data_IF_946744691382
#
_entry.id   IF_946744691382
#
_cell.length_a   1.000
_cell.length_b   1.000
_cell.length_c   1.000
_cell.angle_alpha   90.00
_cell.angle_beta   90.00
_cell.angle_gamma   90.00
#
_symmetry.space_group_name_H-M   'P 1'
#
loop_
_entity.id
_entity.type
_entity.pdbx_description
1 polymer ?
#
# COMPACT_ATOMS: atom_id res chain seq x y z
N UNK A 1 -11.52 8.79 7.40
CA UNK A 1 -11.34 9.02 8.67
C UNK A 1 -10.04 8.43 9.24
N UNK A 2 -9.89 8.53 9.93
CA UNK A 2 -8.31 8.42 11.15
C UNK A 2 -7.76 6.96 10.95
N UNK A 3 -8.76 5.99 11.42
CA UNK A 3 -8.58 4.76 10.97
C UNK A 3 -9.46 4.27 10.28
N UNK A 4 -9.84 3.55 8.93
CA UNK A 4 -10.37 3.07 8.00
C UNK A 4 -10.88 1.65 8.41
N UNK A 5 -11.94 1.20 8.38
CA UNK A 5 -11.73 -0.23 8.14
C UNK A 5 -12.46 -1.10 6.65
N UNK A 6 -12.00 -2.22 6.47
CA UNK A 6 -12.74 -2.99 5.28
C UNK A 6 -13.67 -3.31 6.05
N UNK A 7 -14.65 -3.15 4.73
CA UNK A 7 -15.86 -4.06 4.72
C UNK A 7 -16.15 -5.32 5.07
N UNK A 8 -16.85 -6.11 6.18
CA UNK A 8 -17.30 -7.06 6.42
C UNK A 8 -17.66 -8.00 5.19
N UNK A 9 -18.82 -7.70 4.17
CA UNK A 9 -19.60 -8.12 3.70
C UNK A 9 -19.23 -6.93 2.67
N UNK A 10 -18.11 -7.24 1.19
CA UNK A 10 -17.59 -6.95 0.15
C UNK A 10 -18.28 -7.44 -0.89
N UNK A 11 -17.68 -6.77 -2.04
CA UNK A 11 -17.97 -7.53 -3.65
C UNK A 11 -16.66 -8.33 -4.46
N UNK A 12 -15.58 -7.55 -3.92
CA UNK A 12 -14.52 -8.56 -4.40
C UNK A 12 -13.71 -6.88 -5.18
N UNK A 13 -14.26 -5.89 -5.58
CA UNK A 13 -14.26 -4.90 -6.33
C UNK A 13 -12.86 -3.93 -5.47
N UNK A 14 -12.98 -3.58 -4.58
CA UNK A 14 -11.95 -2.97 -3.21
C UNK A 14 -10.71 -3.17 -3.51
N UNK A 15 -10.52 -4.47 -3.67
CA UNK A 15 -8.87 -4.26 -4.17
C UNK A 15 -8.20 -3.62 -5.70
N UNK A 16 -8.95 -4.42 -6.58
CA UNK A 16 -8.65 -3.43 -7.71
C UNK A 16 -9.05 -2.10 -7.96
N UNK A 17 -10.11 -1.44 -7.14
CA UNK A 17 -10.69 0.13 -7.19
C UNK A 17 -9.69 0.75 -6.29
N UNK A 18 -9.06 0.12 -5.45
CA UNK A 18 -8.07 0.69 -4.38
C UNK A 18 -6.71 0.76 -5.18
N UNK A 19 -6.31 -0.06 -5.54
CA UNK A 19 -5.03 -0.34 -7.07
C UNK A 19 -5.18 0.76 -7.25
N UNK A 20 -5.81 0.67 -8.66
CA UNK A 20 -6.69 1.43 -9.64
C UNK A 20 -6.67 2.71 -9.48
N UNK A 21 -7.22 3.42 -7.99
CA UNK A 21 -7.18 4.65 -8.25
C UNK A 21 -6.60 5.85 -7.78
N UNK A 22 -5.04 5.41 -7.96
CA UNK A 22 -4.11 6.15 -8.01
C UNK A 22 -3.48 6.57 -6.35
N UNK A 23 -4.05 6.42 -5.40
CA UNK A 23 -4.01 6.50 -4.07
C UNK A 23 -2.86 5.81 -3.28
N UNK A 24 -2.91 4.42 -3.48
CA UNK A 24 -1.91 3.60 -3.26
C UNK A 24 -0.29 3.58 -3.63
N UNK A 25 0.36 3.02 -3.09
CA UNK A 25 1.90 3.71 -3.31
C UNK A 25 2.23 1.59 -3.96
N UNK A 26 2.18 1.72 -5.22
CA UNK A 26 2.42 0.51 -6.10
C UNK A 26 4.00 0.20 -6.16
N UNK A 27 4.57 -0.91 -6.10
CA UNK A 27 5.54 -1.92 -6.35
C UNK A 27 5.94 -1.71 -8.18
N UNK A 28 6.70 -0.90 -8.57
CA UNK A 28 7.08 -0.82 -10.03
C UNK A 28 7.98 -2.50 -10.74
N UNK A 29 8.92 -3.14 -9.34
CA UNK A 29 9.94 -4.16 -9.75
C UNK A 29 10.09 -4.87 -8.51
N UNK A 30 9.97 -6.49 -9.15
CA UNK A 30 10.29 -7.16 -7.99
C UNK A 30 11.29 -7.42 -7.05
N UNK A 31 11.18 -7.41 -5.55
CA UNK A 31 11.83 -7.31 -4.88
C UNK A 31 12.04 -7.79 -3.21
N UNK A 32 12.83 -7.19 -2.24
CA UNK A 32 12.70 -7.34 -0.93
C UNK A 32 12.63 -5.90 -0.40
N UNK A 33 12.19 -5.94 0.38
CA UNK A 33 11.50 -5.28 1.11
C UNK A 33 12.64 -4.31 2.61
N UNK A 34 13.38 -3.84 2.53
CA UNK A 34 15.11 -3.98 2.95
C UNK A 34 14.40 -2.65 4.19
N UNK A 35 13.99 -2.14 3.73
CA UNK A 35 13.41 -0.89 5.07
C UNK A 35 12.46 -0.42 4.94
N UNK A 36 11.51 0.01 5.85
CA UNK A 36 10.42 0.60 6.03
C UNK A 36 10.15 1.28 7.02
N UNK A 37 9.83 2.67 6.69
CA UNK A 37 9.44 3.55 7.61
C UNK A 37 8.10 4.64 7.27
N UNK A 38 7.92 5.35 8.02
CA UNK A 38 6.68 6.42 8.01
C UNK A 38 6.64 6.97 6.70
N UNK A 39 7.70 7.15 6.37
CA UNK A 39 7.65 8.35 5.09
C UNK A 39 8.35 7.97 3.92
N UNK A 40 8.72 6.64 3.97
CA UNK A 40 9.38 5.89 2.68
C UNK A 40 9.96 4.66 3.00
N UNK A 41 9.64 3.78 1.67
CA UNK A 41 10.03 2.30 1.78
C UNK A 41 11.04 2.31 0.96
N UNK A 42 12.42 1.39 1.21
CA UNK A 42 12.92 0.87 0.15
C UNK A 42 12.79 -0.71 0.08
N UNK A 43 12.80 -1.05 -1.34
CA UNK A 43 13.09 -2.11 -1.88
C UNK A 43 13.77 -2.94 -2.72
N UNK A 44 14.69 -3.26 -2.22
CA UNK A 44 16.28 -4.31 -3.29
C UNK A 44 15.61 -5.01 -4.21
N UNK A 45 15.79 -4.66 -5.36
CA UNK A 45 15.50 -5.60 -6.51
C UNK A 45 16.12 -6.56 -6.68
N UNK A 46 15.51 -7.38 -6.83
CA UNK A 46 15.76 -9.21 -7.01
C UNK A 46 15.89 -9.30 -8.85
N UNK A 47 16.52 -9.77 -9.45
CA UNK A 47 16.27 -10.22 -10.98
C UNK A 47 16.85 -11.80 -10.83
N UNK A 48 16.29 -12.65 -10.89
CA UNK A 48 16.61 -13.97 -11.49
C UNK A 48 17.39 -14.42 -12.53
N UNK A 49 18.83 -14.90 -12.45
CA UNK A 49 19.48 -15.13 -13.43
C UNK A 49 20.06 -16.15 -13.75
N UNK A 50 19.83 -17.44 -14.46
CA UNK A 50 20.28 -18.42 -14.78
C UNK A 50 20.00 -19.33 -13.43
N UNK A 51 18.83 -18.62 -12.14
CA UNK A 51 18.35 -19.94 -11.35
C UNK A 51 18.76 -19.09 -10.01
N UNK A 52 19.64 -17.99 -10.01
CA UNK A 52 20.16 -17.60 -8.53
C UNK A 52 20.00 -16.19 -8.60
N UNK A 53 19.45 -15.80 -7.90
CA UNK A 53 18.71 -14.41 -7.40
C UNK A 53 20.10 -13.45 -6.80
N UNK A 54 19.82 -12.45 -7.92
CA UNK A 54 20.78 -11.28 -7.77
C UNK A 54 20.00 -9.97 -7.54
N UNK A 55 20.97 -9.55 -6.33
CA UNK A 55 20.59 -8.37 -5.96
C UNK A 55 20.61 -7.54 -6.33
N UNK A 56 19.98 -6.47 -6.65
CA UNK A 56 19.98 -5.36 -7.89
C UNK A 56 20.12 -4.27 -6.65
N UNK A 57 19.55 -2.77 -7.80
CA UNK A 57 19.27 -1.54 -7.22
C UNK A 57 18.58 -1.42 -6.03
N UNK A 58 18.47 -0.64 -5.47
CA UNK A 58 17.52 -0.18 -4.39
C UNK A 58 16.61 1.10 -4.92
N UNK A 59 15.24 0.37 -4.59
CA UNK A 59 14.33 1.52 -4.99
C UNK A 59 13.63 1.90 -3.84
N UNK A 60 13.70 3.56 -3.92
CA UNK A 60 12.56 4.32 -2.76
C UNK A 60 11.85 4.67 -2.90
N UNK A 61 11.00 4.45 -2.38
CA UNK A 61 9.04 4.89 -2.74
C UNK A 61 8.76 5.90 -1.81
N UNK A 62 8.91 7.42 -1.75
CA UNK A 62 8.40 8.43 -0.87
C UNK A 62 6.55 8.29 -0.29
N UNK A 63 6.34 8.07 0.69
CA UNK A 63 4.94 8.43 0.99
C UNK A 63 4.79 9.94 1.91
N UNK A 64 3.32 9.81 0.76
CA UNK A 64 2.51 11.25 1.52
C UNK A 64 2.24 11.47 3.09
N UNK A 65 2.60 12.06 3.75
CA UNK A 65 2.13 12.65 4.48
C UNK A 65 1.73 14.03 5.05
N UNK A 66 0.16 13.83 5.67
CA UNK A 66 -0.14 14.72 6.20
C UNK A 66 -0.90 16.07 5.56
N UNK A 67 -0.75 15.64 4.04
CA UNK A 67 -1.16 16.80 2.76
C UNK A 67 -2.74 16.51 2.84
N UNK A 68 -2.63 18.38 2.68
CA UNK A 68 -4.51 18.45 2.05
C UNK A 68 -4.84 18.19 0.83
N UNK A 69 -6.25 17.74 0.66
CA UNK A 69 -6.20 17.88 -0.30
C UNK A 69 -7.49 19.27 -1.23
N UNK A 70 -7.67 18.70 -2.31
CA UNK A 70 -8.48 19.88 -2.96
C UNK A 70 -9.72 19.98 -2.07
N UNK A 71 -10.42 19.10 -1.49
CA UNK A 71 -11.43 19.50 -1.01
C UNK A 71 -11.16 19.46 0.96
N UNK A 72 -9.76 19.74 0.66
CA UNK A 72 -9.88 20.35 2.43
C UNK A 72 -9.14 18.75 3.61
N UNK A 73 -9.62 17.26 2.63
CA UNK A 73 -9.67 16.36 3.63
C UNK A 73 -7.81 15.74 3.74
N UNK A 74 -7.55 15.10 4.69
CA UNK A 74 -6.20 14.85 4.92
C UNK A 74 -5.85 13.58 4.00
N UNK A 75 -4.98 13.71 3.36
CA UNK A 75 -4.02 12.63 2.58
C UNK A 75 -2.43 11.98 3.31
N UNK A 76 -2.62 10.98 3.83
CA UNK A 76 -2.16 10.40 4.88
C UNK A 76 -2.00 8.76 4.29
N UNK A 77 -0.86 8.28 3.75
CA UNK A 77 -0.18 7.13 3.18
C UNK A 77 0.23 6.23 4.08
N UNK A 78 -0.22 5.13 4.24
CA UNK A 78 0.75 4.42 5.30
C UNK A 78 1.65 2.83 4.67
N UNK A 79 2.48 2.76 5.51
CA UNK A 79 3.22 1.34 4.56
C UNK A 79 2.13 0.27 5.67
N UNK A 80 2.08 -1.03 4.11
CA UNK A 80 1.08 -1.88 5.14
C UNK A 80 2.41 -3.19 4.68
N UNK A 81 3.57 -3.12 4.04
CA UNK A 81 4.50 -4.11 3.91
C UNK A 81 5.41 -3.93 5.19
N UNK A 82 6.36 -5.11 5.61
CA UNK A 82 7.57 -5.12 6.54
C UNK A 82 8.35 -5.26 6.03
N UNK A 83 9.63 -4.99 6.49
CA UNK A 83 11.09 -5.62 6.39
C UNK A 83 11.25 -7.33 5.88
N UNK A 84 11.49 -7.09 4.97
CA UNK A 84 12.06 -8.64 4.65
C UNK A 84 11.08 -9.35 3.87
N UNK A 85 9.35 -8.46 3.57
CA UNK A 85 8.71 -9.26 2.89
C UNK A 85 8.65 -9.41 1.18
N UNK A 86 8.71 -10.28 0.22
CA UNK A 86 9.05 -10.17 -1.00
C UNK A 86 7.93 -10.07 -1.46
N UNK A 87 7.92 -8.19 -2.51
CA UNK A 87 6.76 -7.84 -3.28
C UNK A 87 7.23 -8.04 -4.82
N UNK A 88 6.28 -8.52 -5.40
CA UNK A 88 5.81 -8.32 -6.74
C UNK A 88 5.74 -6.82 -7.10
N UNK A 89 6.10 -6.79 -8.85
CA UNK A 89 5.64 -5.59 -9.43
C UNK A 89 3.99 -5.41 -9.76
N UNK A 90 3.92 -4.49 -9.46
CA UNK A 90 2.25 -4.15 -9.16
C UNK A 90 1.37 -4.70 -7.97
N UNK A 91 1.95 -4.96 -6.89
CA UNK A 91 1.61 -4.89 -5.53
C UNK A 91 1.66 -3.48 -4.67
N UNK A 92 1.01 -3.41 -3.71
CA UNK A 92 0.85 -2.13 -3.17
C UNK A 92 1.88 -2.63 -1.92
N UNK A 93 2.57 -1.78 -1.53
CA UNK A 93 3.30 -1.03 -0.48
C UNK A 93 2.62 -0.47 0.37
N UNK A 94 2.05 0.94 0.26
CA UNK A 94 1.31 1.27 1.20
C UNK A 94 0.22 1.97 0.88
N UNK A 95 -0.71 2.17 1.58
CA UNK A 95 -2.01 2.27 1.79
C UNK A 95 -2.22 4.01 1.38
N UNK A 96 -3.49 4.28 0.77
CA UNK A 96 -3.94 5.51 0.36
C UNK A 96 -4.59 6.11 1.96
N UNK A 97 -5.34 7.34 1.39
CA UNK A 97 -6.40 7.44 2.52
C UNK A 97 -7.93 6.48 2.26
N UNK A 98 -8.76 6.25 3.52
CA UNK A 98 -9.55 5.88 3.33
C UNK A 98 -9.32 4.33 2.57
N UNK A 99 -8.00 3.48 2.86
CA UNK A 99 -7.56 2.13 2.39
C UNK A 99 -7.11 1.50 3.61
N UNK A 100 -7.29 -0.31 3.78
CA UNK A 100 -6.92 -1.07 4.32
C UNK A 100 -6.27 -2.43 3.99
N UNK A 101 -5.20 -2.32 4.10
CA UNK A 101 -4.24 -3.99 3.23
C UNK A 101 -4.47 -4.05 2.18
N UNK A 102 -4.77 -2.97 1.20
CA UNK A 102 -4.48 -2.82 -0.02
C UNK A 102 -5.92 -2.75 -0.76
N UNK A 103 -7.19 -2.85 0.27
CA UNK A 103 -8.63 -2.79 0.12
C UNK A 103 -9.29 -1.89 0.10
N UNK A 104 -10.26 -0.48 -0.58
CA UNK A 104 -11.10 0.40 -0.43
C UNK A 104 -11.64 0.15 0.96
N UNK A 105 -11.64 1.13 1.64
CA UNK A 105 -12.05 1.02 3.17
C UNK A 105 -12.56 2.49 3.61
N UNK A 106 -14.06 2.90 2.99
CA UNK A 106 -14.47 4.23 2.64
C UNK A 106 -15.38 4.47 4.61
N UNK A 107 -15.38 3.16 5.11
CA UNK A 107 -16.13 3.31 6.46
C UNK A 107 -15.92 2.58 7.70
N UNK A 108 -16.67 2.13 8.50
CA UNK A 108 -16.47 1.15 9.77
C UNK A 108 -17.56 0.46 9.87
N UNK A 109 -17.13 -0.58 10.25
CA UNK A 109 -18.07 -1.60 10.91
C UNK A 109 -18.93 -2.27 11.48
N UNK A 110 -20.30 -1.13 12.05
CA UNK A 110 -21.47 -1.10 13.22
C UNK A 110 -22.00 -1.97 13.27
N UNK A 111 -22.78 -2.09 14.83
CA UNK A 111 -23.74 -2.70 15.49
C UNK A 111 -24.90 -2.54 15.22
N UNK A 112 -25.78 -2.60 14.44
CA UNK A 112 -26.84 -1.78 14.00
C UNK A 112 -28.37 -3.01 14.34
N UNK A 113 -29.09 -2.52 15.06
CA UNK A 113 -30.90 -2.89 16.17
C UNK A 113 -31.37 -2.18 15.51
N UNK A 114 -32.54 -2.93 14.45
CA UNK A 114 -34.04 -2.20 13.87
C UNK A 114 -34.61 -2.09 15.21
#
# INVERSE_FOLDING_TARGET
LMQPEAPIVGTGMEYVSAKDSGAAVICKHEGIVERVEARQILVRRIQEVDGQEIKGDLDKYKLQKFIRSNQGTCYNQRPIVAVGNRVKKGEILADGPSMELGELALGRNVLVAF
#
